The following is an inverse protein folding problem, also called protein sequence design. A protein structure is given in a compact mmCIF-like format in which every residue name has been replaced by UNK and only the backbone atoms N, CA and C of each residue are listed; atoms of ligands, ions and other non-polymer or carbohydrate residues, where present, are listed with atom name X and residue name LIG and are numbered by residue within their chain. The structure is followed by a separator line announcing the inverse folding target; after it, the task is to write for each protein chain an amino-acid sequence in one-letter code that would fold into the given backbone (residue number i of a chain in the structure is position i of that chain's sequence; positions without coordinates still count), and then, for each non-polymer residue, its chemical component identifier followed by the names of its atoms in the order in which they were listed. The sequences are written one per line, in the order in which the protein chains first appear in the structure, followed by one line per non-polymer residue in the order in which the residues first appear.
data_IF_283657996352
#
_entry.id   IF_283657996352
#
_cell.length_a   1.000
_cell.length_b   1.000
_cell.length_c   1.000
_cell.angle_alpha   90.00
_cell.angle_beta   90.00
_cell.angle_gamma   90.00
#
_symmetry.space_group_name_H-M   'P 1'
#
loop_
_entity.id
_entity.type
_entity.pdbx_description
1 polymer ?
#
# COMPACT_ATOMS: atom_id res chain seq x y z
N UNK A 1 31.05 -41.22 -15.82
CA UNK A 1 30.47 -41.75 -14.89
C UNK A 1 29.43 -40.46 -15.23
N UNK A 2 28.64 -40.35 -15.80
CA UNK A 2 28.28 -39.45 -15.74
C UNK A 2 26.67 -39.60 -15.13
N UNK A 3 26.47 -37.91 -14.46
CA UNK A 3 25.15 -37.62 -13.57
C UNK A 3 24.07 -37.66 -14.48
N UNK A 4 22.56 -37.66 -14.25
CA UNK A 4 21.46 -37.36 -14.85
C UNK A 4 21.26 -36.28 -14.56
N UNK A 5 20.71 -35.52 -15.69
CA UNK A 5 20.21 -33.95 -16.01
C UNK A 5 18.58 -34.46 -14.90
N UNK A 6 19.07 -33.10 -14.35
CA UNK A 6 17.28 -32.65 -13.82
C UNK A 6 16.62 -31.92 -14.56
N UNK A 7 15.21 -31.84 -14.51
CA UNK A 7 14.32 -31.27 -15.78
C UNK A 7 14.26 -29.66 -15.10
N UNK A 8 14.56 -29.01 -15.91
CA UNK A 8 14.18 -27.52 -15.58
C UNK A 8 12.94 -27.55 -15.27
N UNK A 9 12.23 -27.18 -13.85
CA UNK A 9 11.01 -26.38 -13.68
C UNK A 9 10.44 -25.41 -14.81
N UNK A 10 9.71 -24.99 -15.30
CA UNK A 10 9.42 -23.84 -15.86
C UNK A 10 8.55 -23.22 -15.07
N UNK A 11 9.24 -22.08 -14.18
CA UNK A 11 8.32 -20.46 -13.44
C UNK A 11 7.14 -20.46 -14.56
N UNK A 12 6.05 -21.08 -14.48
CA UNK A 12 4.71 -20.35 -14.39
C UNK A 12 4.59 -19.02 -14.16
N UNK A 13 4.55 -18.02 -15.22
CA UNK A 13 4.07 -16.90 -14.55
C UNK A 13 2.41 -16.73 -13.84
N UNK A 14 2.79 -16.51 -13.00
CA UNK A 14 1.03 -16.56 -11.99
C UNK A 14 0.62 -16.10 -12.71
N UNK A 15 -0.45 -15.78 -13.78
CA UNK A 15 -1.61 -15.39 -14.28
C UNK A 15 -1.72 -13.96 -13.41
N UNK A 16 -1.93 -13.07 -13.30
CA UNK A 16 -2.74 -11.54 -12.85
C UNK A 16 -4.12 -11.89 -13.16
N UNK A 17 -4.67 -12.31 -12.00
CA UNK A 17 -6.70 -12.58 -12.29
C UNK A 17 -6.93 -11.45 -11.97
N UNK A 18 -6.91 -10.26 -13.38
CA UNK A 18 -7.67 -9.01 -13.26
C UNK A 18 -8.65 -9.43 -13.02
N UNK A 19 -9.77 -9.89 -12.36
CA UNK A 19 -10.74 -9.98 -12.21
C UNK A 19 -11.98 -8.27 -12.10
N UNK A 20 -12.19 -8.19 -13.68
CA UNK A 20 -12.92 -6.89 -13.76
C UNK A 20 -14.16 -7.10 -13.09
N UNK A 21 -13.55 -6.93 -11.67
CA UNK A 21 -15.13 -6.55 -10.81
C UNK A 21 -15.99 -5.13 -11.18
N UNK A 22 -16.23 -4.58 -12.23
CA UNK A 22 -17.21 -2.73 -12.59
C UNK A 22 -18.05 -3.15 -11.59
N UNK A 23 -17.39 -2.63 -10.07
CA UNK A 23 -18.54 -1.85 -9.30
C UNK A 23 -18.90 -0.78 -10.17
N UNK A 24 -19.75 -0.48 -10.67
CA UNK A 24 -20.44 1.16 -11.60
C UNK A 24 -20.62 1.87 -9.99
N UNK A 25 -19.96 2.79 -9.42
CA UNK A 25 -20.23 3.83 -9.03
C UNK A 25 -20.84 4.85 -9.55
N UNK A 26 -22.02 5.61 -9.06
CA UNK A 26 -22.40 6.30 -9.75
C UNK A 26 -21.74 7.35 -10.20
N UNK A 27 -21.60 7.86 -11.67
CA UNK A 27 -20.73 8.51 -12.22
C UNK A 27 -20.00 8.53 -12.85
N UNK A 28 -19.82 8.27 -14.02
CA UNK A 28 -18.96 7.47 -15.14
C UNK A 28 -18.11 8.34 -15.53
N UNK A 29 -17.28 9.46 -14.34
CA UNK A 29 -15.83 9.91 -14.78
C UNK A 29 -14.66 9.25 -14.26
N UNK A 30 -14.81 8.36 -13.54
CA UNK A 30 -13.33 8.13 -12.40
C UNK A 30 -13.65 6.23 -12.24
N UNK A 31 -12.70 5.34 -11.84
CA UNK A 31 -12.54 4.30 -11.79
C UNK A 31 -12.20 4.02 -10.17
N UNK A 32 -12.78 3.13 -9.61
CA UNK A 32 -12.35 2.70 -8.93
C UNK A 32 -10.92 3.03 -8.11
N UNK A 33 -9.59 2.79 -8.86
CA UNK A 33 -8.56 2.73 -8.64
C UNK A 33 -8.05 3.94 -9.01
N UNK A 34 -8.49 4.84 -9.79
CA UNK A 34 -8.44 6.49 -9.95
C UNK A 34 -8.73 7.02 -8.02
N UNK A 35 -10.08 6.68 -8.04
CA UNK A 35 -10.42 6.98 -6.42
C UNK A 35 -9.41 6.86 -5.49
N UNK A 36 -8.94 5.19 -5.05
CA UNK A 36 -8.01 4.90 -4.37
C UNK A 36 -6.84 5.67 -4.30
N UNK A 37 -5.96 6.00 -5.60
CA UNK A 37 -4.94 7.15 -6.05
C UNK A 37 -5.07 8.07 -5.35
N UNK A 38 -6.05 8.68 -5.82
CA UNK A 38 -6.61 10.91 -5.68
C UNK A 38 -6.48 10.26 -3.74
N UNK A 39 -7.31 9.47 -3.32
CA UNK A 39 -7.67 9.25 -1.69
C UNK A 39 -5.73 9.52 -0.99
N UNK A 40 -5.28 8.54 -1.66
CA UNK A 40 -3.84 8.16 -1.12
C UNK A 40 -2.86 9.51 -1.45
N UNK A 41 -2.61 10.03 -2.53
CA UNK A 41 -2.44 10.92 -3.14
C UNK A 41 -2.88 12.63 -2.06
N UNK A 42 -3.83 12.36 -1.64
CA UNK A 42 -4.33 13.43 -0.32
C UNK A 42 -4.08 13.25 0.54
N UNK A 43 -3.43 12.18 1.31
CA UNK A 43 -3.15 12.06 2.45
C UNK A 43 -1.64 12.38 2.79
N UNK A 44 -1.21 12.43 1.52
CA UNK A 44 0.58 12.94 1.28
C UNK A 44 0.61 15.22 1.79
N UNK A 45 1.45 15.29 2.18
CA UNK A 45 1.73 16.57 2.63
C UNK A 45 3.13 17.03 1.86
N UNK A 46 3.50 18.44 1.34
CA UNK A 46 4.18 19.03 0.97
C UNK A 46 5.64 18.74 1.75
N UNK A 47 6.55 18.57 1.41
CA UNK A 47 8.02 18.39 1.91
C UNK A 47 8.14 16.66 2.89
N UNK A 48 7.40 16.16 2.85
CA UNK A 48 7.95 15.19 3.26
C UNK A 48 8.15 14.14 2.36
N UNK A 49 9.02 13.09 3.29
CA UNK A 49 9.80 11.96 2.71
C UNK A 49 8.75 10.89 2.51
N UNK A 50 8.76 10.02 1.24
CA UNK A 50 8.24 9.43 1.11
C UNK A 50 8.49 7.90 0.68
N UNK A 51 8.61 6.59 1.22
CA UNK A 51 8.97 5.70 0.95
C UNK A 51 8.05 5.02 -0.17
N UNK A 52 8.32 4.50 -1.03
CA UNK A 52 7.01 4.30 -2.17
C UNK A 52 7.40 3.30 -3.11
N UNK A 53 6.25 2.50 -3.18
CA UNK A 53 6.54 0.91 -3.88
C UNK A 53 5.56 1.27 -5.50
N UNK A 54 5.63 0.04 -6.47
CA UNK A 54 5.65 0.35 -7.32
C UNK A 54 3.70 0.07 -7.49
N UNK A 55 2.94 0.57 -8.69
CA UNK A 55 1.91 0.90 -8.68
C UNK A 55 1.12 1.82 -7.99
N UNK A 56 -0.23 1.62 -7.76
CA UNK A 56 -1.03 2.47 -6.67
C UNK A 56 0.26 3.67 -5.97
N UNK A 57 0.73 3.08 -5.23
CA UNK A 57 1.55 3.76 -4.04
C UNK A 57 1.93 4.89 -5.03
N UNK A 58 2.99 4.52 -6.25
CA UNK A 58 3.63 5.60 -7.08
C UNK A 58 2.96 6.32 -7.45
N UNK A 59 1.56 6.38 -8.32
CA UNK A 59 1.02 6.97 -8.95
C UNK A 59 0.30 7.86 -7.70
N UNK A 60 0.23 7.41 -6.56
CA UNK A 60 -0.18 8.66 -5.76
C UNK A 60 0.55 9.71 -4.92
N UNK A 61 1.66 9.15 -4.99
CA UNK A 61 2.85 9.98 -4.79
C UNK A 61 2.99 10.89 -5.93
N UNK A 62 3.64 10.43 -6.97
CA UNK A 62 3.31 11.44 -8.25
C UNK A 62 2.44 12.33 -8.62
N UNK A 63 1.04 12.08 -8.23
CA UNK A 63 0.21 12.60 -8.21
C UNK A 63 0.00 13.86 -7.01
N UNK A 64 0.25 13.40 -6.54
CA UNK A 64 0.63 14.56 -4.68
C UNK A 64 1.63 15.67 -5.29
N UNK A 65 2.73 14.83 -5.65
CA UNK A 65 3.94 15.83 -6.28
C UNK A 65 3.85 16.64 -7.71
N UNK A 66 2.63 16.14 -8.03
CA UNK A 66 2.05 17.12 -9.75
C UNK A 66 1.14 18.05 -9.06
N UNK A 67 0.53 18.18 -7.92
CA UNK A 67 -0.43 18.82 -7.75
C UNK A 67 0.20 19.74 -6.70
N UNK A 68 -0.23 19.05 -5.16
CA UNK A 68 -0.77 20.16 -3.66
C UNK A 68 0.92 20.13 -3.21
N UNK A 69 1.59 18.64 -3.42
CA UNK A 69 3.12 18.95 -2.57
C UNK A 69 4.01 18.25 -3.76
N UNK A 70 4.75 19.46 -4.06
CA UNK A 70 5.66 19.68 -5.10
C UNK A 70 7.11 19.20 -4.61
N UNK A 71 6.88 19.85 -3.57
CA UNK A 71 8.80 19.13 -2.56
C UNK A 71 8.63 17.89 -1.96
N UNK A 72 7.27 16.78 -2.12
CA UNK A 72 7.38 15.56 -1.63
C UNK A 72 8.76 14.75 -2.20
N UNK A 73 9.19 14.23 -1.71
CA UNK A 73 11.04 13.93 -1.60
C UNK A 73 10.51 12.07 -1.62
N UNK A 74 10.16 11.42 -2.80
CA UNK A 74 10.22 10.38 -3.42
C UNK A 74 11.25 9.57 -2.98
N UNK A 75 11.13 8.55 -2.67
CA UNK A 75 12.41 7.36 -2.40
C UNK A 75 11.47 5.49 -2.59
N UNK A 76 12.75 5.20 -3.41
CA UNK A 76 12.70 3.77 -4.06
C UNK A 76 13.36 2.81 -3.43
N UNK A 77 13.30 2.16 -2.97
CA UNK A 77 13.72 0.77 -2.25
C UNK A 77 15.45 0.27 -3.58
N UNK A 78 15.25 0.53 -4.89
CA UNK A 78 16.32 0.39 -5.14
C UNK A 78 18.05 1.51 -5.20
N UNK A 79 17.21 2.56 -4.27
CA UNK A 79 18.62 3.19 -3.73
C UNK A 79 18.25 4.72 -4.29
N UNK A 80 17.12 4.92 -5.12
CA UNK A 80 16.75 6.35 -5.70
C UNK A 80 15.98 7.21 -4.96
N UNK A 81 16.70 8.69 -4.62
CA UNK A 81 16.06 9.50 -3.54
C UNK A 81 15.74 10.95 -4.41
N UNK A 82 14.67 11.39 -4.19
CA UNK A 82 14.56 12.71 -4.65
C UNK A 82 13.61 12.33 -6.34
N UNK A 83 13.25 11.08 -6.64
CA UNK A 83 13.30 10.41 -8.31
C UNK A 83 11.80 11.63 -8.58
N UNK A 84 12.07 12.10 -9.47
CA UNK A 84 11.11 12.67 -10.68
C UNK A 84 10.23 12.57 -12.22
N UNK A 85 9.77 10.71 -11.87
CA UNK A 85 9.80 10.30 -13.41
C UNK A 85 8.64 11.01 -13.71
N UNK A 86 8.52 11.54 -15.02
CA UNK A 86 7.65 11.98 -15.69
C UNK A 86 5.96 10.84 -16.63
N UNK A 87 6.82 9.98 -15.92
CA UNK A 87 5.90 8.58 -16.32
C UNK A 87 5.69 7.75 -15.24
N UNK A 88 4.91 6.88 -14.80
CA UNK A 88 4.69 5.62 -13.65
C UNK A 88 5.78 4.80 -14.49
N UNK A 89 6.87 4.43 -13.73
CA UNK A 89 7.71 3.23 -13.60
C UNK A 89 6.96 1.95 -13.34
N UNK A 90 7.38 1.22 -14.31
CA UNK A 90 6.72 -0.26 -14.26
C UNK A 90 7.83 -1.43 -13.23
N UNK A 91 9.07 -0.71 -12.79
CA UNK A 91 9.50 -1.95 -11.67
C UNK A 91 10.20 -0.72 -10.53
N UNK A 92 10.79 -1.24 -9.69
CA UNK A 92 11.89 -0.10 -8.65
C UNK A 92 12.72 -0.04 -9.41
N UNK A 93 13.14 -0.85 -10.39
CA UNK A 93 14.43 -0.85 -11.54
C UNK A 93 14.05 -0.02 -12.98
N UNK A 94 12.94 0.58 -12.91
CA UNK A 94 13.18 1.14 -13.99
C UNK A 94 14.26 2.05 -14.01
N UNK A 95 15.15 2.84 -14.95
CA UNK A 95 15.98 3.47 -15.40
C UNK A 95 15.51 5.09 -14.77
N UNK A 96 14.32 5.26 -15.23
CA UNK A 96 13.75 6.76 -15.11
C UNK A 96 13.64 6.92 -14.06
N UNK A 97 13.95 6.19 -12.99
CA UNK A 97 13.92 6.59 -11.32
C UNK A 97 15.21 7.01 -11.00
N UNK A 98 16.47 6.69 -11.84
CA UNK A 98 17.68 6.66 -11.21
C UNK A 98 18.10 8.49 -12.17
N UNK A 99 17.80 8.64 -13.70
CA UNK A 99 17.85 9.31 -14.36
C UNK A 99 17.41 10.84 -13.91
N UNK A 100 16.03 10.71 -13.18
CA UNK A 100 15.02 11.96 -12.38
C UNK A 100 15.48 11.92 -10.60
N UNK A 101 16.41 10.77 -10.48
CA UNK A 101 16.71 11.70 -9.23
C UNK A 101 17.54 12.12 -8.64
N UNK A 102 17.64 12.95 -7.53
CA UNK A 102 18.17 14.31 -6.71
C UNK A 102 20.26 13.30 -7.03
N UNK A 103 19.59 11.98 -6.26
CA UNK A 103 21.17 11.18 -5.91
C UNK A 103 20.60 9.92 -6.46
N UNK A 104 21.39 8.71 -6.14
CA UNK A 104 21.05 7.33 -6.14
C UNK A 104 22.17 6.71 -4.81
N UNK A 105 22.19 5.64 -4.18
CA UNK A 105 22.59 5.37 -3.13
C UNK A 105 22.48 3.53 -3.51
N UNK A 106 23.52 3.11 -2.62
CA UNK A 106 23.09 1.61 -2.68
C UNK A 106 21.93 1.09 -1.64
N UNK A 107 21.36 0.36 -1.94
CA UNK A 107 19.89 -0.56 -1.14
C UNK A 107 20.67 -0.54 0.76
N UNK A 108 21.28 -1.06 0.75
CA UNK A 108 21.98 -1.12 2.33
C UNK A 108 21.73 0.22 2.74
N UNK A 109 22.22 1.44 2.27
CA UNK A 109 22.50 2.75 2.97
C UNK A 109 21.15 3.07 2.90
N UNK A 110 19.78 3.09 2.00
CA UNK A 110 18.67 3.63 2.20
C UNK A 110 18.09 2.79 2.79
N UNK A 111 18.09 1.57 3.58
CA UNK A 111 17.76 1.01 4.45
C UNK A 111 18.38 1.29 6.14
N UNK A 112 19.89 1.33 6.20
CA UNK A 112 20.66 1.55 7.27
C UNK A 112 20.66 2.74 7.71
N UNK A 113 20.62 4.24 6.50
CA UNK A 113 20.70 5.51 7.07
C UNK A 113 19.67 6.45 6.78
N UNK A 114 18.38 5.65 5.86
CA UNK A 114 17.16 6.30 5.71
C UNK A 114 16.08 6.06 6.59
N UNK A 115 15.91 4.55 6.58
CA UNK A 115 14.81 3.92 7.13
C UNK A 115 14.40 3.55 8.62
N UNK A 116 15.57 2.58 8.65
CA UNK A 116 15.90 2.38 10.45
C UNK A 116 15.95 3.82 10.86
N UNK A 117 16.72 4.65 10.92
CA UNK A 117 16.92 5.62 11.85
C UNK A 117 15.68 6.56 12.23
N UNK A 118 14.60 6.23 10.98
CA UNK A 118 13.31 6.92 11.10
C UNK A 118 12.96 8.45 10.36
N UNK A 119 13.89 8.30 9.34
CA UNK A 119 13.71 9.61 8.30
C UNK A 119 12.65 9.88 7.29
N UNK A 120 12.06 8.57 6.84
CA UNK A 120 11.20 8.59 6.09
C UNK A 120 9.59 9.15 6.97
N UNK A 121 8.96 9.98 6.32
CA UNK A 121 7.59 10.44 7.15
C UNK A 121 6.70 9.67 6.75
N UNK A 122 6.40 8.87 5.23
CA UNK A 122 4.98 8.32 5.39
C UNK A 122 5.99 6.70 4.27
N UNK A 123 5.42 5.52 4.76
CA UNK A 123 6.20 4.30 3.70
C UNK A 123 4.40 4.22 3.76
N UNK A 124 4.16 3.51 1.62
CA UNK A 124 3.11 2.48 1.40
C UNK A 124 3.86 1.41 1.30
N UNK A 125 2.31 0.51 1.76
CA UNK A 125 2.44 -1.32 1.77
C UNK A 125 1.26 -1.29 1.07
N UNK A 126 1.12 -2.44 0.14
CA UNK A 126 0.18 -3.34 -0.01
C UNK A 126 -0.13 -4.78 0.68
N UNK A 127 -1.25 -5.05 0.90
CA UNK A 127 -1.04 -6.54 1.61
C UNK A 127 -2.04 -7.50 0.57
N UNK A 128 -1.69 -8.79 0.97
CA UNK A 128 -2.47 -9.80 0.45
C UNK A 128 -3.42 -10.18 1.57
N UNK A 129 -3.40 -10.22 2.76
CA UNK A 129 -3.83 -10.36 4.15
C UNK A 129 -4.06 -8.86 4.59
N UNK A 130 -4.95 -8.54 5.58
CA UNK A 130 -4.94 -7.56 6.62
C UNK A 130 -6.06 -7.44 7.75
N UNK A 131 -5.68 -7.58 8.91
CA UNK A 131 -6.42 -7.88 10.10
C UNK A 131 -6.70 -6.68 10.76
N UNK A 132 -7.86 -6.91 11.61
CA UNK A 132 -8.32 -5.22 12.51
C UNK A 132 -7.31 -4.73 12.80
N UNK A 133 -6.16 -5.10 13.54
CA UNK A 133 -4.63 -4.12 13.95
C UNK A 133 -4.16 -3.51 12.95
N UNK A 134 -4.53 -4.02 11.68
CA UNK A 134 -3.74 -3.19 10.55
C UNK A 134 -2.44 -4.36 10.24
N UNK A 135 -2.29 -5.59 10.88
CA UNK A 135 -0.88 -6.41 10.45
C UNK A 135 -1.21 -6.93 8.93
N UNK A 136 0.03 -6.93 8.26
CA UNK A 136 -0.56 -7.32 7.19
C UNK A 136 0.26 -8.56 6.88
N UNK A 137 -0.52 -9.46 5.57
CA UNK A 137 0.61 -10.85 5.41
C UNK A 137 0.72 -10.72 4.24
N UNK A 138 2.09 -10.91 3.34
CA UNK A 138 2.37 -11.18 1.97
C UNK A 138 3.05 -12.36 1.68
N UNK A 139 3.07 -13.44 2.82
CA UNK A 139 4.24 -14.56 2.63
C UNK A 139 3.42 -15.67 3.09
N UNK A 140 2.35 -15.90 3.17
CA UNK A 140 1.59 -17.59 3.13
C UNK A 140 0.33 -17.40 3.01
N UNK A 141 -0.79 -17.99 2.30
CA UNK A 141 -1.78 -18.32 2.86
C UNK A 141 -2.06 -19.67 2.77
N UNK A 142 -3.09 -19.73 4.31
CA UNK A 142 -3.36 -21.45 4.68
C UNK A 142 -2.24 -22.43 5.47
N UNK A 143 -2.04 -23.06 5.99
CA UNK A 143 -1.46 -24.08 6.42
C UNK A 143 -0.24 -23.40 7.19
N UNK A 144 1.01 -24.12 7.11
CA UNK A 144 2.27 -23.28 8.12
C UNK A 144 3.18 -23.04 7.28
N UNK A 145 4.25 -22.45 7.60
CA UNK A 145 5.23 -21.67 6.91
C UNK A 145 6.19 -22.63 6.16
N UNK A 146 5.90 -23.92 6.91
CA UNK A 146 6.66 -25.09 6.21
C UNK A 146 5.99 -25.54 4.60
N UNK A 147 4.51 -25.24 4.98
CA UNK A 147 3.85 -26.62 4.05
C UNK A 147 2.38 -24.99 3.87
N UNK A 148 2.51 -24.37 3.29
CA UNK A 148 1.68 -23.50 2.88
C UNK A 148 0.43 -24.05 1.86
N UNK A 149 -0.48 -23.53 2.10
CA UNK A 149 -1.46 -23.51 0.98
C UNK A 149 -0.99 -23.16 -0.37
N UNK A 150 -0.73 -21.57 -0.28
CA UNK A 150 -0.55 -20.52 -0.99
C UNK A 150 0.82 -19.85 -0.36
N UNK A 151 1.76 -20.03 -1.41
CA UNK A 151 3.05 -19.12 -1.25
C UNK A 151 2.95 -17.40 -1.68
N UNK A 152 3.09 -16.52 -0.94
CA UNK A 152 2.75 -15.70 -1.82
C UNK A 152 4.45 -14.71 -1.87
N UNK A 153 4.81 -13.38 -2.59
CA UNK A 153 5.73 -13.14 -3.26
C UNK A 153 6.93 -12.84 -1.79
N UNK A 154 6.39 -12.58 -0.46
CA UNK A 154 7.38 -12.84 0.69
C UNK A 154 7.35 -11.61 1.43
N UNK A 155 8.19 -11.10 1.49
CA UNK A 155 8.53 -9.79 2.84
C UNK A 155 8.96 -8.75 1.84
N UNK A 156 10.15 -8.84 1.61
CA UNK A 156 10.72 -7.43 0.64
C UNK A 156 11.19 -7.27 1.77
N UNK A 157 11.35 -5.42 1.67
CA UNK A 157 11.09 -4.54 2.38
C UNK A 157 10.38 -3.98 3.39
N UNK A 158 9.34 -4.88 3.62
CA UNK A 158 7.74 -4.17 4.12
C UNK A 158 7.92 -4.22 5.18
N UNK A 159 8.61 -5.49 5.76
CA UNK A 159 8.87 -5.26 7.44
C UNK A 159 9.62 -4.50 8.24
N UNK A 160 10.26 -3.57 7.84
CA UNK A 160 11.39 -2.58 7.69
C UNK A 160 10.24 -1.43 7.55
N UNK A 161 9.86 -1.12 6.59
CA UNK A 161 8.75 -0.24 6.42
C UNK A 161 8.10 -0.09 7.75
N UNK A 162 7.06 -0.90 7.70
CA UNK A 162 6.10 -1.01 8.54
C UNK A 162 6.86 -0.70 10.08
N UNK A 163 7.94 -0.87 10.26
CA UNK A 163 8.39 -1.06 11.77
C UNK A 163 9.17 0.60 11.70
N UNK A 164 9.72 1.10 10.64
CA UNK A 164 10.92 2.27 11.12
C UNK A 164 10.08 3.38 10.51
N UNK A 165 9.35 3.38 9.33
CA UNK A 165 8.45 5.17 8.80
C UNK A 165 8.30 5.42 9.94
N UNK A 166 7.87 6.96 10.11
CA UNK A 166 7.16 7.10 10.97
C UNK A 166 5.47 6.95 10.88
N UNK A 167 5.08 6.58 10.19
CA UNK A 167 3.90 6.46 9.46
C UNK A 167 4.01 5.64 8.04
N UNK A 168 2.74 4.91 8.12
CA UNK A 168 2.25 3.93 7.27
C UNK A 168 0.91 4.37 6.33
N UNK A 169 0.79 4.03 5.23
CA UNK A 169 -0.47 3.80 4.43
C UNK A 169 -0.52 2.67 3.90
N UNK A 170 -1.67 1.82 4.05
CA UNK A 170 -1.84 0.89 3.17
C UNK A 170 -2.93 0.82 2.01
N UNK A 171 -2.82 0.72 1.11
CA UNK A 171 -3.45 0.64 -0.01
C UNK A 171 -3.80 -1.33 -0.31
N UNK A 172 -4.91 -1.30 -0.04
CA UNK A 172 -5.82 -2.90 -0.93
C UNK A 172 -7.25 -2.88 -0.78
N UNK A 173 -7.60 -3.51 -2.00
CA UNK A 173 -8.44 -3.81 -2.50
C UNK A 173 -9.64 -4.36 -1.15
N UNK A 174 -10.52 -3.96 -0.54
CA UNK A 174 -11.31 -4.36 0.39
C UNK A 174 -12.26 -5.48 -0.07
N UNK A 175 -11.81 -7.09 0.16
CA UNK A 175 -12.67 -8.09 0.24
C UNK A 175 -12.37 -9.08 1.65
N UNK A 176 -13.58 -10.15 1.79
CA UNK A 176 -13.31 -11.10 3.05
C UNK A 176 -12.37 -11.89 2.61
N UNK A 177 -11.25 -12.00 1.40
CA UNK A 177 -9.99 -12.72 1.08
C UNK A 177 -9.21 -12.41 1.43
N UNK A 178 -8.83 -10.42 2.05
CA UNK A 178 -8.05 -9.60 1.99
C UNK A 178 -8.06 -8.86 3.76
N UNK A 179 -9.33 -8.93 4.08
CA UNK A 179 -9.91 -8.60 5.22
C UNK A 179 -9.95 -9.63 5.89
N UNK A 180 -8.94 -10.01 6.85
CA UNK A 180 -9.35 -11.42 7.36
C UNK A 180 -9.31 -11.15 9.28
N UNK A 181 -9.91 -11.47 9.56
CA UNK A 181 -10.23 -11.59 11.37
C UNK A 181 -8.90 -11.93 12.12
N UNK A 182 -7.76 -12.74 11.32
CA UNK A 182 -6.42 -13.14 12.07
C UNK A 182 -5.66 -13.15 10.42
N UNK A 183 -4.47 -12.40 10.36
CA UNK A 183 -3.52 -13.09 9.01
C UNK A 183 -3.25 -14.13 9.19
N UNK A 184 -2.84 -15.45 8.31
CA UNK A 184 -1.79 -16.33 8.60
C UNK A 184 -0.65 -16.64 8.45
N UNK A 185 0.07 -15.34 8.28
CA UNK A 185 1.25 -14.97 8.79
C UNK A 185 1.72 -13.54 8.99
N UNK A 186 2.22 -12.65 9.81
CA UNK A 186 2.61 -11.28 10.17
C UNK A 186 3.75 -11.06 9.51
N UNK A 187 3.80 -10.92 8.11
CA UNK A 187 4.79 -10.44 7.19
C UNK A 187 5.32 -8.95 8.08
N UNK A 188 4.39 -8.25 7.78
CA UNK A 188 4.32 -6.69 8.95
C UNK A 188 3.68 -6.34 9.87
N UNK A 189 4.01 -6.02 10.63
CA UNK A 189 3.42 -5.65 11.96
C UNK A 189 2.79 -4.19 11.87
N UNK A 190 1.29 -4.29 12.37
CA UNK A 190 0.57 -3.06 12.42
C UNK A 190 0.35 -2.52 13.57
N UNK A 191 -0.22 -2.86 14.56
CA UNK A 191 -0.43 -2.77 16.05
C UNK A 191 -0.49 -3.79 16.71
N UNK A 192 0.07 -4.98 16.13
CA UNK A 192 0.39 -6.39 16.75
C UNK A 192 -1.25 -6.79 17.42
N UNK A 193 -1.11 -6.78 18.88
CA UNK A 193 -2.26 -7.57 19.30
C UNK A 193 -3.35 -6.47 19.69
N UNK A 194 -2.82 -4.98 19.53
CA UNK A 194 -3.45 -4.12 20.38
C UNK A 194 -2.41 -2.84 21.00
N UNK A 195 -3.27 -1.59 22.07
CA UNK A 195 -2.22 -0.98 22.63
C UNK A 195 -1.48 -1.56 22.90
N UNK A 196 -0.15 -0.69 23.17
CA UNK A 196 1.22 -0.79 23.49
C UNK A 196 1.96 -1.95 22.68
N UNK A 197 1.40 -3.05 21.67
CA UNK A 197 2.61 -3.95 21.53
C UNK A 197 3.82 -2.99 20.41
N UNK A 198 3.30 -2.17 19.62
CA UNK A 198 4.45 -1.31 19.38
C UNK A 198 6.04 -1.38 19.99
N UNK A 199 5.40 -0.41 20.91
CA UNK A 199 6.23 -0.54 22.57
C UNK A 199 6.63 -1.06 22.74
N UNK A 200 6.27 -3.03 22.94
CA UNK A 200 6.48 -3.83 23.63
C UNK A 200 8.02 -4.89 22.79
N UNK A 201 7.48 -4.54 21.38
CA UNK A 201 8.37 -5.00 20.29
C UNK A 201 9.56 -4.09 19.67
N UNK A 202 9.46 -2.38 20.35
CA UNK A 202 10.63 -1.70 20.45
C UNK A 202 10.43 -1.04 18.49
N UNK A 203 9.38 -0.78 18.27
CA UNK A 203 9.22 -0.57 16.69
C UNK A 203 9.15 0.80 16.42
N UNK A 204 9.82 1.58 15.72
CA UNK A 204 10.50 2.83 15.73
C UNK A 204 9.46 3.66 15.14
N UNK A 205 8.46 3.28 13.98
CA UNK A 205 7.80 3.87 13.62
C UNK A 205 5.82 3.86 14.47
N UNK A 206 5.52 5.10 13.75
CA UNK A 206 3.97 5.21 14.50
C UNK A 206 3.11 3.77 14.22
N UNK A 207 3.43 3.07 13.18
CA UNK A 207 2.41 2.60 12.37
C UNK A 207 1.27 2.65 11.44
N UNK A 208 0.56 1.79 11.26
CA UNK A 208 -0.20 2.10 9.98
C UNK A 208 -1.06 3.02 10.20
N UNK A 209 -1.19 4.47 9.76
CA UNK A 209 -2.82 5.42 10.20
C UNK A 209 -3.64 5.93 9.63
N UNK A 210 -3.34 4.97 8.04
CA UNK A 210 -4.75 4.44 7.33
C UNK A 210 -4.26 3.06 6.59
N UNK A 211 -5.93 2.61 6.33
CA UNK A 211 -5.82 1.77 5.53
C UNK A 211 -6.99 2.35 4.38
N UNK A 212 -6.31 3.13 2.93
CA UNK A 212 -7.12 3.47 2.19
C UNK A 212 -7.80 1.84 1.17
N UNK A 213 -8.32 1.70 0.45
CA UNK A 213 -9.69 0.90 0.08
C UNK A 213 -10.18 0.93 -1.23
N UNK A 214 -10.85 0.30 -2.01
CA UNK A 214 -11.87 0.66 -3.10
C UNK A 214 -12.93 1.25 -2.80
N UNK A 215 -13.48 1.20 -1.03
CA UNK A 215 -14.91 1.40 -0.57
C UNK A 215 -15.14 2.70 0.83
N UNK A 216 -13.29 2.98 0.82
CA UNK A 216 -13.21 3.85 1.73
C UNK A 216 -11.91 4.09 2.52
N UNK A 217 -11.48 4.30 3.71
CA UNK A 217 -10.57 4.99 4.60
C UNK A 217 -10.89 4.21 5.84
N UNK A 218 -10.42 3.86 6.46
CA UNK A 218 -10.04 3.71 7.69
C UNK A 218 -8.57 3.87 8.94
N UNK A 219 -9.21 4.07 9.65
CA UNK A 219 -7.79 5.08 10.82
C UNK A 219 -7.86 3.98 12.37
N UNK A 220 -6.93 3.56 12.73
CA UNK A 220 -6.77 3.53 14.11
C UNK A 220 -7.63 3.79 15.16
N UNK A 221 -8.19 3.41 15.98
CA UNK A 221 -8.73 3.78 16.89
C UNK A 221 -8.36 4.18 18.15
N UNK A 222 -7.83 5.43 18.29
CA UNK A 222 -6.68 5.56 19.23
C UNK A 222 -6.53 5.15 20.57
N UNK A 223 -7.66 4.79 21.00
CA UNK A 223 -7.89 3.57 22.62
C UNK A 223 -7.64 2.12 22.15
N UNK A 224 -7.81 1.83 21.42
CA UNK A 224 -8.04 0.31 21.19
C UNK A 224 -7.15 -0.17 20.04
N UNK A 225 -6.34 0.23 18.81
CA UNK A 225 -6.11 0.31 17.50
C UNK A 225 -6.75 -0.51 16.92
N UNK A 226 -7.84 -0.52 16.74
CA UNK A 226 -8.60 -1.13 15.53
C UNK A 226 -8.82 -0.40 14.64
N UNK A 227 -9.01 -0.84 13.60
CA UNK A 227 -9.00 0.06 12.34
C UNK A 227 -11.09 0.32 12.35
N UNK A 228 -11.20 1.31 12.25
CA UNK A 228 -12.44 1.98 11.84
C UNK A 228 -12.50 2.83 10.81
N UNK A 229 -13.80 2.47 9.79
CA UNK A 229 -13.94 3.13 9.01
C UNK A 229 -14.59 4.60 9.33
N UNK A 230 -13.73 5.73 8.87
CA UNK A 230 -14.01 6.86 8.86
C UNK A 230 -14.04 7.54 8.01
N UNK A 231 -14.02 7.24 6.55
CA UNK A 231 -14.60 7.68 5.98
C UNK A 231 -15.16 6.87 4.46
N UNK A 232 -16.04 7.20 3.74
CA UNK A 232 -16.85 6.33 2.75
C UNK A 232 -16.45 6.84 1.12
N UNK A 233 -16.56 6.10 0.36
CA UNK A 233 -16.27 6.37 -1.04
C UNK A 233 -17.72 6.65 -1.55
N UNK A 234 -18.18 7.97 -2.54
CA UNK A 234 -19.68 7.95 -2.89
C UNK A 234 -20.13 6.88 -3.75
N UNK A 235 -21.49 6.70 -3.38
CA UNK A 235 -22.17 5.09 -3.84
C UNK A 235 -21.79 3.93 -2.89
N UNK A 236 -20.66 4.24 -1.74
CA UNK A 236 -20.49 2.74 -1.43
C UNK A 236 -21.12 2.95 0.04
N UNK A 237 -22.31 1.80 -0.06
CA UNK A 237 -22.40 1.49 1.59
C UNK A 237 -22.35 0.69 2.72
N UNK A 238 -22.57 1.28 3.85
CA UNK A 238 -21.94 0.47 4.72
C UNK A 238 -22.22 -1.15 4.86
N UNK A 239 -23.36 -1.56 4.29
CA UNK A 239 -23.44 -2.88 4.08
C UNK A 239 -22.99 -3.41 3.45
N UNK A 240 -22.33 -2.79 2.36
CA UNK A 240 -21.00 -3.42 1.37
C UNK A 240 -19.97 -3.28 1.85
N UNK A 241 -19.43 -2.39 2.83
CA UNK A 241 -18.26 -2.53 3.67
C UNK A 241 -17.91 -3.45 4.42
N UNK A 242 -19.46 -4.00 5.68
CA UNK A 242 -19.17 -4.72 6.18
C UNK A 242 -19.60 -6.28 5.58
N UNK A 243 -19.82 -6.67 4.54
CA UNK A 243 -20.11 -7.86 3.67
C UNK A 243 -18.59 -8.32 3.44
N UNK A 244 -17.71 -7.47 2.67
CA UNK A 244 -16.70 -7.25 2.46
C UNK A 244 -15.12 -7.39 3.26
N UNK A 245 -15.62 -6.94 4.59
CA UNK A 245 -14.69 -7.43 6.05
C UNK A 245 -15.22 -8.48 6.53
N UNK A 246 -14.13 -9.32 6.98
CA UNK A 246 -13.73 -9.98 7.41
C UNK A 246 -14.08 -10.49 9.17
N UNK A 247 -14.23 -9.12 9.65
CA UNK A 247 -14.45 -9.31 11.56
C UNK A 247 -15.37 -8.13 10.82
N UNK A 248 -15.96 -8.12 12.61
CA UNK A 248 -17.22 -7.47 12.90
C UNK A 248 -16.19 -5.59 12.89
N UNK A 249 -16.41 -5.00 11.57
CA UNK A 249 -15.82 -3.42 11.74
C UNK A 249 -16.58 -2.77 12.15
N UNK A 250 -15.75 -1.67 12.92
CA UNK A 250 -16.62 -0.47 13.27
C UNK A 250 -16.76 0.46 12.29
N UNK A 251 -17.69 1.34 12.20
CA UNK A 251 -17.64 2.38 11.63
C UNK A 251 -17.99 3.54 12.33
N UNK A 252 -17.40 5.00 12.12
CA UNK A 252 -17.70 6.16 12.77
C UNK A 252 -19.29 6.46 12.75
N UNK A 253 -19.62 6.84 13.74
CA UNK A 253 -21.34 7.53 13.90
C UNK A 253 -21.58 8.52 12.82
N UNK A 254 -20.40 9.19 12.33
CA UNK A 254 -20.94 10.07 11.15
C UNK A 254 -19.51 10.23 9.76
N UNK A 255 -19.46 8.72 9.37
CA UNK A 255 -18.55 8.81 8.71
C UNK A 255 -18.75 10.13 7.59
N UNK A 256 -17.10 10.26 6.84
CA UNK A 256 -17.34 11.17 6.20
C UNK A 256 -17.31 10.65 4.65
N UNK A 257 -18.18 11.25 4.03
CA UNK A 257 -17.79 10.93 2.50
C UNK A 257 -16.84 11.74 1.85
N UNK A 258 -15.71 10.86 1.14
CA UNK A 258 -15.01 11.56 0.50
C UNK A 258 -15.56 12.55 -0.91
N UNK A 259 -14.65 13.40 -1.19
CA UNK A 259 -15.29 14.33 -2.10
C UNK A 259 -14.04 13.33 -3.67
N UNK A 260 -15.13 13.33 -4.40
CA UNK A 260 -14.84 12.30 -5.58
C UNK A 260 -13.33 13.13 -6.44
N UNK A 261 -12.52 12.57 -7.00
CA UNK A 261 -11.78 12.75 -7.86
C UNK A 261 -12.00 14.20 -8.47
N UNK A 262 -11.17 15.52 -8.45
CA UNK A 262 -11.60 16.71 -8.99
C UNK A 262 -10.79 16.48 -10.58
N UNK A 263 -11.66 17.05 -11.80
CA UNK A 263 -10.92 17.40 -12.72
C UNK A 263 -9.35 17.54 -13.11
N UNK A 264 -9.06 18.30 -12.44
CA UNK A 264 -7.43 18.76 -12.01
C UNK A 264 -7.05 17.37 -12.16
N UNK A 265 -7.22 16.85 -10.72
CA UNK A 265 -6.44 15.61 -9.89
C UNK A 265 -6.30 14.15 -11.11
N UNK A 266 -7.96 14.27 -11.86
CA UNK A 266 -7.97 13.07 -12.62
C UNK A 266 -7.06 13.34 -13.92
N UNK A 267 -6.67 14.72 -14.73
CA UNK A 267 -6.13 14.92 -15.93
C UNK A 267 -4.75 15.13 -15.36
N UNK A 268 -4.13 15.21 -14.35
CA UNK A 268 -3.10 15.27 -13.96
C UNK A 268 -2.62 13.97 -13.81
N UNK A 269 -3.23 12.98 -13.30
CA UNK A 269 -3.08 11.12 -12.85
C UNK A 269 -2.91 10.41 -14.37
N UNK A 270 -3.93 11.04 -14.90
CA UNK A 270 -3.98 10.18 -16.72
C UNK A 270 -2.73 10.79 -17.13
N UNK A 271 -2.30 11.60 -17.17
CA UNK A 271 -0.75 12.15 -17.83
C UNK A 271 0.05 11.08 -17.45
N UNK A 272 0.13 11.17 -16.16
CA UNK A 272 1.26 9.84 -15.89
C UNK A 272 1.45 8.66 -16.17
N UNK A 273 0.36 8.41 -15.88
CA UNK A 273 -0.50 6.51 -16.23
C UNK A 273 -0.34 6.44 -17.84
N UNK A 274 0.63 5.38 -18.26
CA UNK A 274 0.75 4.51 -19.44
C UNK A 274 -0.16 4.57 -19.72
N UNK A 275 -0.58 4.26 -21.13
CA UNK A 275 -1.82 3.86 -22.02
C UNK A 275 -2.63 2.41 -21.32
N UNK A 276 -1.61 1.72 -21.22
CA UNK A 276 -2.03 0.59 -21.06
C UNK A 276 -1.91 -0.22 -19.47
N UNK A 277 -2.12 0.90 -18.36
CA UNK A 277 -2.49 0.81 -17.00
C UNK A 277 -3.92 0.61 -16.90
N UNK A 278 -4.54 0.62 -18.06
CA UNK A 278 -6.14 0.08 -17.91
C UNK A 278 -6.38 -1.32 -17.01
#
# INVERSE_FOLDING_TARGET
MTAPDAPRSRAGAAGDGSGSGAGDGAGGEYTSDEMMTVAAARALADGMTCFVGIGLPSAAANLARATHAPNLVLIYESGTIGAKPDRLSLSIGDGILADTADTVISVPEIFNYWLQPGRIDVGFLGAAQIDRYGNINTTIVGGDYGNPKVRLPGAGGAPEIAASCKEVIVIVRQSRRAFVEKVDFVTSVGYGSGPGDRERLGLRGNGPRQIITDLGVLTPDPETCEFTVTAIFPGVTEETIRERTGWEVAIAVAPRTMQPPSAAELAALRAIMPANFK
#
